data_IF_784969404830
#
_entry.id   IF_784969404830
#
_cell.length_a   1.000
_cell.length_b   1.000
_cell.length_c   1.000
_cell.angle_alpha   90.00
_cell.angle_beta   90.00
_cell.angle_gamma   90.00
#
_symmetry.space_group_name_H-M   'P 1'
#
loop_
_entity.id
_entity.type
_entity.pdbx_description
1 polymer ?
#
# COMPACT_ATOMS: atom_id res chain seq x y z
N UNK A 1 -5.53 14.04 12.87
CA UNK A 1 -4.16 13.39 12.04
C UNK A 1 -4.72 11.96 12.26
N UNK A 2 -4.21 11.21 11.32
CA UNK A 2 -4.83 9.89 10.97
C UNK A 2 -3.99 9.56 11.88
N UNK A 3 -4.31 7.99 12.12
CA UNK A 3 -3.83 7.29 13.70
C UNK A 3 -2.70 6.65 12.28
N UNK A 4 -1.14 6.31 12.22
CA UNK A 4 -0.11 5.63 11.63
C UNK A 4 -0.34 4.06 11.88
N UNK A 5 -0.01 3.58 10.65
CA UNK A 5 -0.08 2.13 11.36
C UNK A 5 0.73 1.40 11.40
N UNK A 6 0.79 0.71 13.13
CA UNK A 6 1.45 0.46 13.61
C UNK A 6 1.74 -1.19 13.57
N UNK A 7 2.91 -1.78 13.09
CA UNK A 7 3.65 -3.23 13.09
C UNK A 7 4.02 -3.11 14.23
N UNK A 8 4.24 -4.53 14.66
CA UNK A 8 5.36 -5.14 15.79
C UNK A 8 6.40 -5.62 15.37
N UNK A 9 6.94 -5.95 13.85
CA UNK A 9 7.64 -6.08 13.75
C UNK A 9 8.17 -5.30 12.50
N UNK A 10 9.62 -5.28 11.91
CA UNK A 10 10.49 -4.45 10.90
C UNK A 10 9.91 -5.48 9.41
N UNK A 11 9.97 -6.98 9.51
CA UNK A 11 9.70 -7.59 8.12
C UNK A 11 8.52 -7.31 7.56
N UNK A 12 7.49 -6.81 8.52
CA UNK A 12 5.94 -6.74 8.36
C UNK A 12 5.69 -5.34 6.92
N UNK A 13 6.80 -4.33 8.09
CA UNK A 13 6.78 -3.08 7.28
C UNK A 13 7.47 -3.77 5.52
N UNK A 14 8.44 -4.28 5.63
CA UNK A 14 9.36 -4.83 4.46
C UNK A 14 8.10 -5.61 3.63
N UNK A 15 7.43 -6.72 4.39
CA UNK A 15 6.43 -7.37 3.13
C UNK A 15 5.15 -6.54 2.61
N UNK A 16 4.98 -5.61 3.74
CA UNK A 16 3.79 -4.58 3.04
C UNK A 16 4.61 -3.29 2.25
N UNK A 17 5.78 -3.42 2.32
CA UNK A 17 6.61 -2.41 0.72
C UNK A 17 7.04 -3.22 -0.07
N UNK A 18 7.41 -4.47 -0.43
CA UNK A 18 7.80 -5.36 -1.22
C UNK A 18 6.31 -5.88 -2.19
N UNK A 19 5.07 -5.96 -1.24
CA UNK A 19 4.01 -6.13 -2.07
C UNK A 19 3.20 -4.88 -2.85
N UNK A 20 3.67 -3.76 -2.33
CA UNK A 20 3.02 -2.10 -2.93
C UNK A 20 3.59 -2.19 -3.96
N UNK A 21 5.33 -2.40 -4.21
CA UNK A 21 6.27 -2.38 -5.28
C UNK A 21 5.79 -3.22 -6.36
N UNK A 22 5.30 -4.56 -5.90
CA UNK A 22 4.86 -5.48 -7.12
C UNK A 22 3.84 -5.16 -7.42
N UNK A 23 2.49 -4.80 -6.49
CA UNK A 23 1.43 -4.18 -7.56
C UNK A 23 1.71 -2.68 -8.10
N UNK A 24 2.65 -1.94 -7.90
CA UNK A 24 2.98 -0.85 -8.61
C UNK A 24 3.56 -1.12 -9.90
N UNK A 25 4.79 -2.22 -10.00
CA UNK A 25 5.44 -3.07 -11.37
C UNK A 25 5.08 -3.52 -11.83
N UNK A 26 3.12 -4.06 -11.56
CA UNK A 26 1.82 -4.73 -12.33
C UNK A 26 1.41 -3.87 -12.91
N UNK A 27 1.20 -2.32 -12.85
CA UNK A 27 0.19 -1.31 -13.13
C UNK A 27 -0.61 -1.08 -12.31
N UNK A 28 -1.09 -2.16 -11.20
CA UNK A 28 -2.14 -1.92 -10.28
C UNK A 28 -1.67 -0.74 -9.54
N UNK A 29 -0.91 -0.24 -9.20
CA UNK A 29 -0.84 0.94 -8.51
C UNK A 29 -0.18 2.21 -9.52
N UNK A 30 -0.61 3.60 -9.52
CA UNK A 30 0.08 4.25 -10.37
C UNK A 30 1.53 5.30 -9.79
N UNK A 31 1.36 4.45 -8.66
CA UNK A 31 2.20 6.02 -7.38
C UNK A 31 2.96 5.00 -7.22
N UNK A 32 4.69 4.97 -6.94
CA UNK A 32 5.08 4.04 -6.21
C UNK A 32 5.59 4.71 -4.79
N UNK A 33 4.94 5.87 -4.39
CA UNK A 33 5.20 6.42 -3.23
C UNK A 33 4.77 6.09 -1.86
N UNK A 34 3.40 5.16 -2.40
CA UNK A 34 2.69 3.96 -1.26
C UNK A 34 4.17 2.89 -0.70
N UNK A 35 4.96 2.20 -1.57
CA UNK A 35 5.45 1.59 -1.45
C UNK A 35 7.17 2.14 -0.41
N UNK A 36 6.80 3.54 -0.57
CA UNK A 36 8.26 4.18 0.09
C UNK A 36 7.48 4.29 1.27
N UNK A 37 6.46 4.78 1.55
CA UNK A 37 5.91 5.18 2.68
C UNK A 37 5.82 4.17 3.51
N UNK A 38 5.31 2.41 3.04
CA UNK A 38 5.42 1.35 3.84
C UNK A 38 7.22 0.97 4.64
N UNK A 39 8.14 1.21 3.32
CA UNK A 39 9.45 1.35 3.88
C UNK A 39 9.95 2.20 4.82
N UNK A 40 9.59 3.21 4.79
CA UNK A 40 9.70 4.28 5.87
C UNK A 40 9.10 4.03 7.43
N UNK A 41 8.24 3.74 7.21
CA UNK A 41 6.97 3.49 8.69
C UNK A 41 6.06 4.31 8.43
N UNK A 42 5.87 5.16 7.23
CA UNK A 42 4.69 6.12 7.08
C UNK A 42 3.43 6.22 6.52
N UNK A 43 2.82 4.95 5.94
CA UNK A 43 1.38 4.80 5.66
C UNK A 43 0.88 4.62 6.89
N UNK A 44 -0.38 5.12 6.91
CA UNK A 44 -1.52 5.15 7.87
C UNK A 44 -2.72 4.28 7.58
N UNK A 45 -3.35 3.90 8.71
CA UNK A 45 -3.96 2.74 8.66
C UNK A 45 -5.23 3.08 7.27
N UNK A 46 -5.88 4.36 7.24
CA UNK A 46 -6.90 5.00 6.02
C UNK A 46 -6.28 5.13 5.19
N UNK A 47 -4.92 5.40 4.47
CA UNK A 47 -4.18 5.01 3.09
C UNK A 47 -3.69 3.47 3.05
N UNK A 48 -3.77 2.65 3.76
CA UNK A 48 -3.54 1.14 3.55
C UNK A 48 -5.68 0.56 3.13
N UNK A 49 -6.29 1.80 3.91
CA UNK A 49 -7.66 0.64 3.54
C UNK A 49 -7.90 0.81 2.25
N UNK A 50 -7.52 2.55 1.59
CA UNK A 50 -7.84 3.14 0.51
C UNK A 50 -6.90 2.22 -0.63
N UNK A 51 -5.92 1.78 -0.36
CA UNK A 51 -4.83 0.84 -1.83
C UNK A 51 -5.83 -0.80 -1.57
N UNK A 52 -6.75 -0.89 -0.66
CA UNK A 52 -6.79 -2.08 -0.55
C UNK A 52 -8.23 -1.93 -1.55
N UNK A 53 -8.85 -0.75 -1.53
CA UNK A 53 -9.88 -0.86 -2.01
C UNK A 53 -9.70 -0.41 -3.70
N UNK A 54 -8.80 0.25 -4.34
CA UNK A 54 -8.22 0.38 -4.99
C UNK A 54 -7.88 -0.56 -6.15
N UNK A 55 -7.01 -1.56 -5.44
CA UNK A 55 -6.66 -2.72 -5.54
C UNK A 55 -8.00 -3.98 -6.46
N UNK A 56 -9.38 -3.71 -5.48
CA UNK A 56 -9.65 -4.58 -5.38
C UNK A 56 -11.40 -4.40 -6.81
N UNK A 57 -11.19 -3.13 -6.72
CA UNK A 57 -11.94 -2.62 -7.73
C UNK A 57 -10.84 -2.88 -9.13
N UNK A 58 -9.89 -2.11 -8.90
CA UNK A 58 -8.84 -2.70 -10.21
C UNK A 58 -8.88 -4.24 -11.02
N UNK A 59 -8.87 -5.10 -9.76
CA UNK A 59 -9.10 -6.46 -10.29
C UNK A 59 -10.72 -6.90 -10.71
N UNK A 60 -11.82 -6.22 -10.28
CA UNK A 60 -13.01 -6.05 -10.97
C UNK A 60 -12.46 -5.48 -12.17
N UNK A 61 -12.10 -4.87 -12.57
CA UNK A 61 -11.78 -3.89 -13.83
C UNK A 61 -12.51 -2.96 -13.79
N UNK A 62 -12.89 -2.37 -13.07
CA UNK A 62 -13.19 -1.09 -12.71
C UNK A 62 -12.00 -0.10 -12.85
N UNK A 63 -12.36 1.18 -13.97
CA UNK A 63 -11.32 1.95 -13.82
C UNK A 63 -11.18 3.15 -12.55
N UNK A 64 -10.19 3.18 -12.05
CA UNK A 64 -10.48 4.08 -10.71
C UNK A 64 -9.16 5.47 -11.07
#
# INVERSE_FOLDING_TARGET
MAKPLVFENDWQWKQLGDALDGLHKKGLLSDYTWAEKAYKRQLTGAELAYLNMVVQARQAGVEI
#
